data_IF_463369888782
#
_entry.id   IF_463369888782
#
_cell.length_a   1.000
_cell.length_b   1.000
_cell.length_c   1.000
_cell.angle_alpha   90.00
_cell.angle_beta   90.00
_cell.angle_gamma   90.00
#
_symmetry.space_group_name_H-M   'P 1'
#
loop_
_entity.id
_entity.type
_entity.pdbx_description
1 polymer ?
#
# COMPACT_ATOMS: atom_id res chain seq x y z
N UNK A 1 -5.56 -8.57 92.58
CA UNK A 1 -4.79 -8.30 91.47
C UNK A 1 -5.93 -8.44 90.12
N UNK A 2 -6.92 -6.98 90.30
CA UNK A 2 -5.68 -5.90 88.85
C UNK A 2 -5.61 -6.78 87.65
N UNK A 3 -6.26 -5.74 86.52
CA UNK A 3 -7.11 -4.62 86.20
C UNK A 3 -6.97 -4.61 84.71
N UNK A 4 -7.46 -4.35 83.81
CA UNK A 4 -7.39 -3.69 82.35
C UNK A 4 -7.32 -4.19 80.86
N UNK A 5 -8.22 -4.07 80.24
CA UNK A 5 -8.60 -2.98 79.33
C UNK A 5 -8.69 -2.89 78.31
N UNK A 6 -9.69 -2.91 77.65
CA UNK A 6 -9.48 -2.55 75.84
C UNK A 6 -8.49 -2.06 75.25
N UNK A 7 -8.42 -2.70 74.26
CA UNK A 7 -7.88 -1.80 72.92
C UNK A 7 -8.55 -2.31 71.08
N UNK A 8 -9.01 -1.93 70.83
CA UNK A 8 -9.56 -1.82 69.43
C UNK A 8 -8.17 -1.36 68.61
N UNK A 9 -7.30 -2.09 67.78
CA UNK A 9 -6.51 -1.40 66.33
C UNK A 9 -6.97 -2.37 65.03
N UNK A 10 -7.50 -1.27 64.23
CA UNK A 10 -7.92 -1.28 62.50
C UNK A 10 -6.50 -0.80 62.22
N UNK A 11 -5.65 -1.37 61.76
CA UNK A 11 -4.27 -0.87 60.79
C UNK A 11 -4.95 -1.82 59.02
N UNK A 12 -5.01 -0.61 58.52
CA UNK A 12 -5.45 -0.72 57.08
C UNK A 12 -4.06 -0.87 56.14
N UNK A 13 -4.16 -2.21 55.75
CA UNK A 13 -2.77 -2.29 54.10
C UNK A 13 -3.58 -1.70 53.55
N UNK A 14 -2.90 -0.96 53.03
CA UNK A 14 -3.36 -0.43 51.55
C UNK A 14 -2.11 -0.86 50.61
N UNK A 15 -2.78 -2.02 50.16
CA UNK A 15 -2.37 -2.90 48.96
C UNK A 15 -2.59 -2.15 47.53
N UNK A 16 -0.86 -1.96 47.02
CA UNK A 16 -0.24 -1.46 46.60
C UNK A 16 -1.12 -2.51 45.21
N UNK A 17 -1.75 -1.78 44.55
CA UNK A 17 -2.39 -2.31 43.19
C UNK A 17 -0.99 -2.61 42.34
N UNK A 18 -0.16 -3.37 42.24
CA UNK A 18 0.51 -3.74 41.32
C UNK A 18 -0.05 -3.22 39.85
N UNK A 19 0.22 -2.36 39.23
CA UNK A 19 -0.65 -1.92 37.97
C UNK A 19 -0.96 -3.08 37.05
N UNK A 20 -1.31 -3.65 36.54
CA UNK A 20 -1.37 -5.04 35.42
C UNK A 20 -0.48 -3.71 34.25
N UNK A 21 0.57 -4.05 33.73
CA UNK A 21 0.70 -3.26 32.37
C UNK A 21 -0.71 -4.05 31.32
N UNK A 22 -1.29 -3.29 31.19
CA UNK A 22 -2.55 -3.15 29.97
C UNK A 22 -1.76 -3.65 29.13
N UNK A 23 -2.02 -4.43 28.03
CA UNK A 23 -1.94 -4.62 26.18
C UNK A 23 -1.47 -3.04 25.97
N UNK A 24 -0.94 -3.00 25.51
CA UNK A 24 -0.46 -1.57 25.07
C UNK A 24 -1.51 -0.72 24.15
N UNK A 25 -2.21 0.25 24.22
CA UNK A 25 -3.28 0.91 23.38
C UNK A 25 -2.23 1.84 22.27
N UNK A 26 -1.97 0.71 21.48
CA UNK A 26 -1.03 1.21 20.36
C UNK A 26 -2.33 1.34 19.17
N UNK A 27 -2.88 2.04 19.78
CA UNK A 27 -3.33 3.05 18.37
C UNK A 27 -2.77 4.08 18.27
N UNK A 28 -1.33 3.58 17.29
CA UNK A 28 -0.92 4.23 16.26
C UNK A 28 -1.88 4.46 15.34
N UNK A 29 -2.51 5.11 14.72
CA UNK A 29 -3.64 5.25 14.01
C UNK A 29 -3.40 6.66 13.53
N UNK A 30 -1.79 6.93 13.45
CA UNK A 30 -1.99 7.90 11.89
C UNK A 30 -2.42 8.09 11.02
N UNK A 31 -2.93 9.57 9.88
CA UNK A 31 -3.40 9.29 9.12
C UNK A 31 -3.27 7.94 7.89
N UNK A 32 -2.06 7.65 7.69
CA UNK A 32 -1.25 6.88 6.79
C UNK A 32 -0.63 5.96 7.81
N UNK A 33 -0.59 4.99 6.79
CA UNK A 33 0.03 3.40 7.63
C UNK A 33 1.54 3.68 7.73
N UNK A 34 2.08 2.51 8.57
CA UNK A 34 3.47 2.22 8.92
C UNK A 34 3.88 1.30 7.91
N UNK A 35 5.00 0.98 7.85
CA UNK A 35 5.67 -0.47 6.81
C UNK A 35 6.79 -1.18 7.77
N UNK A 36 6.55 -1.04 9.66
CA UNK A 36 7.28 -1.91 10.12
C UNK A 36 5.82 -3.77 9.85
N UNK A 37 6.64 -4.64 10.53
CA UNK A 37 5.94 -5.59 10.77
C UNK A 37 4.35 -5.59 11.56
N UNK A 38 4.70 -4.71 12.13
CA UNK A 38 2.90 -4.25 13.05
C UNK A 38 2.19 -3.59 12.01
N UNK A 39 3.33 -2.56 11.19
CA UNK A 39 1.97 -1.52 10.30
C UNK A 39 1.60 -2.56 9.29
N UNK A 40 2.34 -3.49 8.96
CA UNK A 40 2.47 -4.55 7.86
C UNK A 40 1.05 -5.71 8.18
N UNK A 41 1.15 -5.72 9.42
CA UNK A 41 -0.23 -6.94 9.87
C UNK A 41 -1.52 -6.25 9.62
N UNK A 42 -1.02 -4.75 9.82
CA UNK A 42 -2.79 -4.18 9.93
C UNK A 42 -3.20 -3.90 8.71
N UNK A 43 -2.34 -3.07 7.95
CA UNK A 43 -2.66 -3.49 6.61
C UNK A 43 -3.69 -4.46 5.95
N UNK A 44 -2.80 -5.57 6.59
CA UNK A 44 -3.31 -7.19 6.00
C UNK A 44 -5.21 -7.49 6.70
N UNK A 45 -5.04 -7.06 7.97
CA UNK A 45 -6.01 -7.36 9.32
C UNK A 45 -7.33 -6.52 8.44
N UNK A 46 -6.79 -4.80 8.47
CA UNK A 46 -7.84 -3.83 7.76
C UNK A 46 -8.38 -3.81 6.71
N UNK A 47 -7.65 -4.52 5.80
CA UNK A 47 -8.26 -4.28 4.21
C UNK A 47 -7.91 -3.57 3.58
N UNK A 48 -6.99 -2.31 4.33
CA UNK A 48 -6.78 -0.96 3.25
C UNK A 48 -4.99 -0.16 3.91
N UNK A 49 -4.70 0.30 2.88
CA UNK A 49 -3.48 1.24 3.17
C UNK A 49 -3.52 2.42 2.96
N UNK A 50 -3.11 3.49 3.46
CA UNK A 50 -2.85 4.58 2.95
C UNK A 50 -1.66 5.41 3.20
N UNK A 51 -1.03 5.51 2.41
CA UNK A 51 0.77 5.87 2.44
C UNK A 51 0.51 7.75 1.93
N UNK A 52 1.81 7.88 2.56
CA UNK A 52 1.86 9.89 2.59
C UNK A 52 3.52 9.74 1.49
N UNK A 53 2.79 10.15 0.20
CA UNK A 53 4.15 10.85 -1.17
C UNK A 53 3.56 12.18 -1.33
N UNK A 54 2.75 12.69 -0.27
CA UNK A 54 3.06 13.99 -0.57
C UNK A 54 3.77 15.25 -1.04
N UNK A 55 5.06 14.93 -0.02
CA UNK A 55 6.44 15.21 -0.59
C UNK A 55 6.84 14.87 -2.10
N UNK A 56 6.31 14.42 -2.89
CA UNK A 56 6.61 13.48 -3.79
C UNK A 56 7.23 11.97 -3.82
N UNK A 57 7.74 11.41 -2.60
CA UNK A 57 8.23 10.53 -2.21
C UNK A 57 7.94 9.55 -1.17
N UNK A 58 7.75 8.35 -1.07
CA UNK A 58 7.55 7.87 0.34
C UNK A 58 9.31 7.34 0.58
N UNK A 59 9.60 8.40 2.25
CA UNK A 59 9.88 8.57 2.78
C UNK A 59 10.19 6.88 3.62
N UNK A 60 11.70 6.17 4.17
CA UNK A 60 11.74 5.25 4.87
C UNK A 60 11.36 5.44 6.82
N UNK A 61 12.00 6.49 6.57
CA UNK A 61 11.72 7.28 8.67
C UNK A 61 10.10 7.09 8.45
N UNK A 62 9.46 8.15 7.67
CA UNK A 62 8.09 8.30 7.76
C UNK A 62 7.25 6.84 7.56
N UNK A 63 7.33 5.89 7.55
CA UNK A 63 7.13 4.42 7.57
C UNK A 63 7.27 3.98 8.53
N UNK A 64 8.35 4.42 9.59
CA UNK A 64 8.91 3.84 10.12
C UNK A 64 10.29 2.57 10.08
N UNK A 65 10.95 2.75 9.01
CA UNK A 65 11.86 1.48 8.44
C UNK A 65 13.40 2.21 8.31
N UNK A 66 14.18 1.64 8.73
CA UNK A 66 15.81 1.93 9.15
C UNK A 66 16.29 2.70 7.65
N UNK A 67 16.97 3.24 7.69
CA UNK A 67 17.27 4.33 6.64
C UNK A 67 18.30 3.48 5.48
N UNK A 68 18.98 2.93 6.40
CA UNK A 68 19.55 1.34 5.64
C UNK A 68 18.76 0.22 4.85
N UNK A 69 17.48 0.24 5.31
CA UNK A 69 16.65 -0.96 4.53
C UNK A 69 17.31 -1.47 3.18
N UNK A 70 17.50 -2.62 2.79
CA UNK A 70 17.55 -2.93 1.92
C UNK A 70 16.44 -3.62 0.80
N UNK A 71 15.02 -3.77 1.39
CA UNK A 71 13.92 -3.77 0.92
C UNK A 71 13.09 -3.67 2.28
N UNK A 72 11.81 -3.27 1.28
CA UNK A 72 10.29 -3.23 1.82
C UNK A 72 9.67 -4.30 1.97
N UNK A 73 8.11 -4.33 2.69
CA UNK A 73 7.91 -5.17 3.04
C UNK A 73 7.23 -6.05 1.81
N UNK A 74 6.60 -7.23 1.66
CA UNK A 74 5.32 -7.40 0.90
C UNK A 74 4.71 -7.86 1.60
N UNK A 75 3.51 -7.15 1.31
CA UNK A 75 1.92 -7.29 1.75
C UNK A 75 1.13 -7.85 1.19
N UNK A 76 0.51 -9.05 1.70
CA UNK A 76 -0.69 -9.83 0.89
C UNK A 76 -1.83 -9.74 1.71
N UNK A 77 -3.12 -9.54 0.79
CA UNK A 77 -4.79 -9.67 1.24
C UNK A 77 -4.84 -10.67 2.28
N UNK A 78 -5.63 -10.70 3.37
CA UNK A 78 -5.86 -12.26 3.76
C UNK A 78 -6.93 -12.61 2.60
N UNK A 79 -6.88 -14.19 2.20
CA UNK A 79 -7.66 -14.92 1.80
C UNK A 79 -8.88 -14.67 1.37
N UNK A 80 -9.13 -14.00 -0.36
CA UNK A 80 -9.98 -13.85 -1.14
C UNK A 80 -10.50 -12.26 -0.89
N UNK A 81 -10.11 -11.22 -0.17
CA UNK A 81 -9.97 -9.71 0.13
C UNK A 81 -9.24 -9.36 -0.66
N UNK A 82 -9.33 -7.89 -0.98
CA UNK A 82 -8.65 -7.07 -1.85
C UNK A 82 -7.66 -6.15 -0.96
N UNK A 83 -6.88 -5.56 -0.67
CA UNK A 83 -6.40 -4.30 0.35
C UNK A 83 -6.82 -2.98 -0.54
N UNK A 84 -7.36 -1.83 -0.29
CA UNK A 84 -7.82 -0.50 -0.56
C UNK A 84 -6.72 0.22 -0.58
N UNK A 85 -6.06 0.61 -1.66
CA UNK A 85 -4.85 1.34 -1.72
C UNK A 85 -5.34 2.73 -1.87
N UNK A 86 -4.60 3.52 -1.37
CA UNK A 86 -4.61 5.41 -1.21
C UNK A 86 -3.19 5.74 -0.94
N UNK A 87 -2.63 6.58 -2.05
CA UNK A 87 -1.95 7.29 -2.46
C UNK A 87 -1.99 8.48 -2.15
N UNK A 88 -1.45 9.09 -0.93
CA UNK A 88 -1.48 10.52 -1.84
C UNK A 88 -0.56 11.38 -2.05
N UNK A 89 -0.54 11.66 -3.13
CA UNK A 89 0.80 12.41 -4.00
C UNK A 89 0.41 14.02 -4.29
N UNK A 90 1.64 14.61 -4.65
CA UNK A 90 1.46 16.03 -4.21
C UNK A 90 0.50 16.87 -5.04
N UNK A 91 -0.30 16.06 -5.96
CA UNK A 91 -1.63 16.78 -6.51
C UNK A 91 -2.70 16.22 -6.78
N UNK A 92 -2.54 15.21 -6.09
CA UNK A 92 -3.79 14.28 -5.94
C UNK A 92 -3.24 12.57 -5.32
N UNK A 93 -4.26 11.89 -5.75
CA UNK A 93 -4.59 10.46 -4.63
C UNK A 93 -4.26 9.03 -5.84
N UNK A 94 -3.20 8.38 -6.17
CA UNK A 94 -3.65 7.21 -6.80
C UNK A 94 -4.25 6.32 -5.89
N UNK A 95 -4.90 5.64 -6.27
CA UNK A 95 -6.13 4.63 -6.02
C UNK A 95 -6.14 3.67 -6.70
N UNK A 96 -6.61 2.32 -5.73
CA UNK A 96 -6.39 0.86 -6.59
C UNK A 96 -6.87 0.17 -5.07
N UNK A 97 -7.51 -1.65 -5.70
CA UNK A 97 -7.41 -2.43 -4.98
C UNK A 97 -6.43 -3.82 -5.31
N UNK A 98 -5.96 -4.30 -4.41
CA UNK A 98 -4.84 -5.36 -4.84
C UNK A 98 -5.07 -6.71 -3.84
N UNK A 99 -4.75 -7.44 -4.22
CA UNK A 99 -3.98 -9.07 -3.01
C UNK A 99 -2.79 -8.62 -2.56
N UNK A 100 -2.21 -7.74 -3.37
CA UNK A 100 -0.99 -7.67 -2.92
C UNK A 100 0.09 -6.01 -3.58
N UNK A 101 0.59 -5.84 -2.06
CA UNK A 101 1.34 -4.88 -2.22
C UNK A 101 3.07 -4.73 -1.94
N UNK A 102 3.65 -4.39 -2.83
CA UNK A 102 5.10 -4.47 -2.63
C UNK A 102 5.83 -3.27 -2.62
N UNK A 103 7.20 -3.10 -1.73
CA UNK A 103 7.61 -1.76 -1.73
C UNK A 103 9.05 -2.04 -2.02
N UNK A 104 9.63 -1.37 -3.26
CA UNK A 104 11.21 -1.55 -3.59
C UNK A 104 11.52 -0.47 -3.01
N UNK A 105 13.25 -0.35 -2.77
CA UNK A 105 14.07 0.10 -2.10
C UNK A 105 14.89 -0.64 -2.33
N UNK A 106 16.64 0.55 -1.90
CA UNK A 106 17.59 0.15 -1.81
C UNK A 106 18.53 0.26 -0.67
N UNK A 107 19.73 -0.16 -0.35
CA UNK A 107 19.98 0.66 1.36
C UNK A 107 20.70 2.09 0.89
N UNK A 108 20.92 2.28 -0.47
CA UNK A 108 21.58 3.67 -1.07
C UNK A 108 20.53 4.77 -0.68
N UNK A 109 19.65 5.00 -0.75
CA UNK A 109 18.20 5.75 -0.64
C UNK A 109 17.30 5.84 0.30
N UNK A 110 17.76 6.96 1.08
CA UNK A 110 16.39 7.29 2.24
C UNK A 110 14.94 6.63 1.96
N UNK A 111 14.85 6.68 0.77
CA UNK A 111 13.58 6.48 0.39
C UNK A 111 12.86 5.62 -0.56
N UNK A 112 11.68 5.20 -0.92
CA UNK A 112 11.21 3.35 -1.75
C UNK A 112 11.21 4.34 -3.28
N UNK A 113 11.76 3.52 -4.09
CA UNK A 113 11.72 3.66 -5.56
C UNK A 113 10.58 3.79 -6.34
N UNK A 114 9.66 2.61 -5.46
CA UNK A 114 8.56 2.12 -6.26
C UNK A 114 7.70 1.55 -4.98
N UNK A 115 6.41 1.98 -5.44
CA UNK A 115 4.87 0.79 -4.49
C UNK A 115 4.62 0.57 -6.02
N UNK A 116 4.35 -0.68 -5.19
CA UNK A 116 3.64 -1.77 -6.76
C UNK A 116 2.30 -2.12 -5.90
N UNK A 117 1.13 -2.27 -6.67
CA UNK A 117 -0.15 -3.41 -6.89
C UNK A 117 -0.66 -3.18 -8.05
N UNK A 118 -1.50 -4.94 -7.64
CA UNK A 118 -1.85 -4.84 -9.40
C UNK A 118 -3.33 -5.13 -9.13
N UNK A 119 -3.95 -4.80 -10.55
CA UNK A 119 -5.43 -4.99 -10.99
C UNK A 119 -5.36 -6.34 -12.06
N UNK A 120 -6.25 -7.25 -11.51
CA UNK A 120 -6.95 -8.82 -12.05
C UNK A 120 -8.11 -8.55 -13.12
N UNK A 121 -7.96 -8.85 -14.21
CA UNK A 121 -8.96 -8.34 -14.96
C UNK A 121 -9.45 -10.28 -15.82
N UNK A 122 -10.35 -10.41 -15.48
CA UNK A 122 -10.78 -11.58 -16.03
C UNK A 122 -11.55 -11.15 -17.40
N UNK A 123 -11.73 -10.04 -17.58
CA UNK A 123 -12.90 -9.49 -19.13
C UNK A 123 -12.04 -8.76 -19.63
N UNK A 124 -12.17 -8.82 -20.79
CA UNK A 124 -11.48 -7.37 -21.45
C UNK A 124 -12.36 -6.39 -21.21
N UNK A 125 -13.47 -5.88 -21.47
CA UNK A 125 -13.92 -4.70 -20.77
C UNK A 125 -13.80 -4.02 -19.67
N UNK A 126 -13.33 -5.29 -18.38
CA UNK A 126 -13.12 -4.50 -17.52
C UNK A 126 -11.71 -4.06 -17.50
N UNK A 127 -10.64 -4.69 -17.94
CA UNK A 127 -9.21 -4.04 -18.38
C UNK A 127 -8.99 -2.86 -19.53
N UNK A 128 -9.87 -2.62 -20.34
CA UNK A 128 -10.40 -2.12 -21.39
C UNK A 128 -10.97 -0.52 -20.77
N UNK A 129 -11.70 -0.57 -19.42
CA UNK A 129 -12.25 0.59 -18.57
C UNK A 129 -11.34 0.78 -17.90
N UNK A 130 -10.49 0.03 -17.15
CA UNK A 130 -9.43 0.63 -15.99
C UNK A 130 -8.03 1.06 -16.90
N UNK A 131 -7.83 0.82 -18.11
CA UNK A 131 -6.83 2.03 -18.98
C UNK A 131 -7.26 3.32 -19.24
N UNK A 132 -8.84 2.86 -19.97
CA UNK A 132 -9.04 4.50 -20.37
C UNK A 132 -9.41 5.22 -19.24
N UNK A 133 -9.66 4.75 -18.24
CA UNK A 133 -9.85 5.50 -17.05
C UNK A 133 -8.50 5.88 -16.44
N UNK A 134 -7.64 5.37 -16.42
CA UNK A 134 -6.29 5.54 -15.80
C UNK A 134 -5.72 7.00 -16.62
N UNK A 135 -6.05 6.98 -17.97
CA UNK A 135 -5.19 8.06 -18.90
C UNK A 135 -5.79 9.66 -18.27
N UNK A 136 -7.02 9.75 -18.12
CA UNK A 136 -7.06 11.32 -17.85
C UNK A 136 -6.81 11.46 -16.25
N UNK A 137 -7.10 10.43 -15.48
CA UNK A 137 -6.78 10.10 -13.98
C UNK A 137 -5.19 10.63 -13.69
N UNK A 138 -4.54 9.21 -14.35
CA UNK A 138 -2.55 9.72 -14.13
C UNK A 138 -2.26 10.89 -14.96
N UNK A 139 -2.94 10.72 -15.80
CA UNK A 139 -1.86 11.92 -17.30
C UNK A 139 -0.94 10.73 -18.21
N UNK A 140 -1.70 9.97 -18.17
CA UNK A 140 -0.63 8.55 -19.18
C UNK A 140 -1.12 8.66 -20.46
N UNK A 141 -0.48 8.73 -21.66
CA UNK A 141 -0.76 9.04 -23.15
C UNK A 141 -1.60 8.43 -23.69
N UNK A 142 -2.47 8.93 -23.93
CA UNK A 142 -3.66 8.67 -24.53
C UNK A 142 -3.76 8.03 -26.05
N UNK A 143 -2.86 8.43 -27.16
CA UNK A 143 -2.59 8.09 -28.47
C UNK A 143 -1.84 6.45 -27.92
N UNK A 144 -1.25 6.28 -27.03
CA UNK A 144 -0.22 5.02 -27.01
C UNK A 144 -1.59 4.15 -26.01
N UNK A 145 -2.00 4.25 -24.95
CA UNK A 145 -3.30 3.59 -24.50
C UNK A 145 -4.29 2.92 -25.74
N UNK A 146 -4.78 4.07 -26.31
CA UNK A 146 -5.61 3.88 -27.49
C UNK A 146 -5.05 3.13 -28.68
N UNK A 147 -4.42 3.41 -28.78
CA UNK A 147 -3.08 2.16 -30.06
C UNK A 147 -2.93 0.68 -29.07
N UNK A 148 -2.69 0.94 -28.09
CA UNK A 148 -2.42 -0.53 -27.58
C UNK A 148 -3.99 -1.52 -27.60
N UNK A 149 -4.87 -0.96 -26.80
CA UNK A 149 -6.57 -1.21 -26.73
C UNK A 149 -6.92 -1.44 -28.05
N UNK A 150 -6.72 -1.15 -28.91
CA UNK A 150 -6.94 -1.35 -30.36
C UNK A 150 -6.58 -2.56 -31.28
N UNK A 151 -5.37 -2.53 -30.73
CA UNK A 151 -4.49 -3.47 -31.66
C UNK A 151 -4.24 -4.90 -30.76
N UNK A 152 -4.25 -5.24 -29.75
CA UNK A 152 -3.46 -6.24 -28.55
C UNK A 152 -4.74 -7.34 -28.81
N UNK A 153 -5.87 -7.61 -29.12
CA UNK A 153 -6.57 -8.45 -29.53
C UNK A 153 -7.00 -8.69 -31.11
N UNK A 154 -6.28 -8.34 -31.64
CA UNK A 154 -6.32 -8.39 -33.18
C UNK A 154 -4.80 -9.32 -33.22
N UNK A 155 -3.58 -9.08 -32.53
CA UNK A 155 -2.26 -9.74 -32.62
C UNK A 155 -2.24 -11.19 -32.25
N UNK A 156 -2.74 -11.80 -33.42
CA UNK A 156 -2.12 -13.03 -33.28
C UNK A 156 -0.70 -13.71 -33.16
N UNK A 157 0.40 -12.69 -32.68
CA UNK A 157 1.61 -13.37 -32.71
C UNK A 157 2.31 -12.23 -31.41
N UNK A 158 3.80 -12.55 -30.79
CA UNK A 158 3.76 -11.77 -28.90
C UNK A 158 4.48 -10.64 -29.11
N UNK A 159 4.70 -9.72 -29.89
CA UNK A 159 5.50 -9.05 -30.32
C UNK A 159 5.18 -7.70 -29.48
N UNK A 160 5.68 -7.68 -28.86
CA UNK A 160 5.38 -6.57 -27.53
C UNK A 160 4.10 -6.07 -26.89
N UNK A 161 3.04 -6.13 -27.43
CA UNK A 161 2.06 -5.88 -27.13
C UNK A 161 1.19 -6.75 -26.04
N UNK A 162 1.43 -7.92 -25.93
CA UNK A 162 1.16 -8.92 -24.67
C UNK A 162 1.43 -8.61 -23.17
N UNK A 163 2.69 -7.69 -23.43
CA UNK A 163 3.84 -7.17 -21.91
C UNK A 163 3.98 -5.41 -22.74
N UNK A 164 3.04 -4.86 -22.12
CA UNK A 164 3.10 -3.49 -22.62
C UNK A 164 3.15 -2.43 -21.57
N UNK A 165 4.08 -1.41 -21.22
CA UNK A 165 3.99 -0.41 -20.30
C UNK A 165 3.57 0.84 -20.87
N UNK A 166 1.97 1.03 -20.27
CA UNK A 166 1.81 2.61 -20.23
C UNK A 166 2.04 3.67 -19.32
N UNK A 167 2.66 5.04 -19.53
CA UNK A 167 3.31 6.09 -19.15
C UNK A 167 5.05 6.24 -19.22
N UNK A 168 5.21 6.40 -17.56
CA UNK A 168 4.92 7.29 -17.27
C UNK A 168 3.58 8.40 -16.91
N UNK A 169 2.67 8.09 -16.54
CA UNK A 169 2.09 9.60 -16.16
C UNK A 169 1.87 10.39 -15.37
N UNK A 170 2.16 11.89 -14.64
CA UNK A 170 2.25 12.29 -13.90
C UNK A 170 1.52 13.40 -13.33
N UNK A 171 0.37 13.37 -13.62
CA UNK A 171 -0.67 14.46 -13.55
C UNK A 171 -0.98 14.27 -11.61
N UNK A 172 -0.82 13.27 -10.56
CA UNK A 172 -0.64 13.36 -9.65
C UNK A 172 0.49 13.90 -8.51
N UNK A 173 1.31 14.07 -9.43
CA UNK A 173 2.50 14.68 -8.97
C UNK A 173 3.79 13.61 -8.68
N UNK A 174 3.68 12.60 -9.13
CA UNK A 174 3.90 10.98 -8.79
C UNK A 174 3.87 10.14 -10.39
N UNK A 175 4.95 9.55 -10.53
CA UNK A 175 5.01 8.75 -11.74
C UNK A 175 4.31 7.61 -11.40
N UNK A 176 3.40 7.54 -12.63
CA UNK A 176 2.37 6.18 -12.11
C UNK A 176 2.35 5.90 -13.67
N UNK A 177 3.05 4.16 -13.62
CA UNK A 177 3.23 3.44 -14.71
C UNK A 177 2.40 2.12 -14.92
N UNK A 178 1.56 2.09 -15.92
CA UNK A 178 0.67 0.23 -16.00
C UNK A 178 1.34 -0.63 -17.03
N UNK A 179 2.14 -1.19 -16.28
CA UNK A 179 2.32 -2.17 -16.97
C UNK A 179 1.78 -3.54 -16.79
N UNK A 180 1.23 -4.07 -18.33
CA UNK A 180 0.10 -4.34 -18.96
C UNK A 180 0.31 -6.12 -19.21
N UNK A 181 0.09 -6.95 -18.73
CA UNK A 181 0.03 -8.19 -19.02
C UNK A 181 -1.28 -8.94 -19.63
N UNK A 182 -1.40 -8.38 -20.83
CA UNK A 182 -2.32 -9.41 -21.68
C UNK A 182 -1.69 -10.81 -21.86
N UNK A 183 -3.63 -11.87 -21.47
CA UNK A 183 -3.42 -12.92 -21.11
C UNK A 183 -4.88 -14.01 -22.25
N UNK A 184 -4.99 -12.70 -23.01
CA UNK A 184 -6.30 -13.19 -23.77
C UNK A 184 -7.30 -13.87 -22.79
N UNK A 185 -8.41 -14.85 -23.56
CA UNK A 185 -9.53 -15.20 -23.15
C UNK A 185 -9.11 -16.49 -22.21
N UNK A 186 -8.04 -17.47 -21.65
CA UNK A 186 -7.53 -18.18 -21.02
C UNK A 186 -7.32 -17.99 -19.65
N UNK A 187 -6.57 -16.87 -19.25
CA UNK A 187 -5.75 -16.40 -17.87
C UNK A 187 -6.23 -15.29 -17.79
N UNK A 188 -6.61 -14.43 -16.29
CA UNK A 188 -6.83 -13.02 -16.06
C UNK A 188 -5.34 -12.35 -16.69
N UNK A 189 -5.83 -11.22 -17.15
CA UNK A 189 -4.94 -10.26 -17.46
C UNK A 189 -4.59 -9.22 -15.95
N UNK A 190 -3.31 -8.70 -16.20
CA UNK A 190 -2.80 -7.80 -15.27
C UNK A 190 -1.86 -6.83 -15.45
N UNK A 191 -2.40 -5.67 -14.78
CA UNK A 191 -2.18 -4.19 -14.82
C UNK A 191 -1.14 -4.37 -13.33
N UNK A 192 0.48 -4.38 -13.29
CA UNK A 192 1.10 -3.93 -12.74
C UNK A 192 1.14 -2.01 -12.43
N UNK A 193 0.38 -1.93 -11.08
CA UNK A 193 0.57 -0.45 -11.04
C UNK A 193 1.76 -0.07 -10.18
N UNK A 194 2.78 0.46 -11.04
CA UNK A 194 4.05 1.24 -10.45
C UNK A 194 3.65 2.35 -9.96
N UNK A 195 3.83 3.30 -8.88
CA UNK A 195 3.77 4.15 -8.40
C UNK A 195 5.54 4.92 -7.93
N UNK A 196 5.84 6.29 -8.11
CA UNK A 196 7.19 6.06 -7.90
C UNK A 196 7.51 7.53 -8.20
N UNK A 197 8.73 8.46 -7.62
CA UNK A 197 9.11 9.74 -7.31
C UNK A 197 8.79 9.85 -8.55
N UNK A 198 9.05 11.34 -9.08
CA UNK A 198 9.21 11.93 -10.59
C UNK A 198 10.84 12.13 -10.67
N UNK A 199 11.30 11.34 -11.24
CA UNK A 199 12.45 11.84 -11.33
C UNK A 199 13.23 13.02 -12.28
N UNK A 200 14.32 14.18 -11.40
CA UNK A 200 14.51 15.22 -11.47
C UNK A 200 15.63 15.22 -12.21
#
# INVERSE_FOLDING_TARGET
>A
MAAAGALVLSLVLAGCSGGASGPGDQSDGGEFDTLTAAGAERITSQGSARLDMTAGKLEKDSVGLPAEAARGPLIFAREGREIQISIAGPQGTVTGSSDTLKFATDPARSDFKEVTFYHRHEKWEDLERDVRDAVPRYGLDAADAEYWLQNVQKSTSPMGLSHYALGPGTSVGLAVTYDIDYNGPIDPSVISVRVSPVER
#
